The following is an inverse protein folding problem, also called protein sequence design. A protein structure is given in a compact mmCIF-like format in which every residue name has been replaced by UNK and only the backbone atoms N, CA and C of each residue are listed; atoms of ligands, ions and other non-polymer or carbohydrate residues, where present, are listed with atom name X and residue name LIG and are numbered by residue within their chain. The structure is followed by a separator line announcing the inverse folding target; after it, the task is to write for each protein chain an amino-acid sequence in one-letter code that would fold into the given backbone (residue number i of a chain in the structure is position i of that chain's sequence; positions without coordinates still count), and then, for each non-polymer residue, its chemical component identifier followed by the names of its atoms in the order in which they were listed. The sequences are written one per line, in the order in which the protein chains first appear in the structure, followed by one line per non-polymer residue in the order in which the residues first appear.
data_IF_183113334553
#
_entry.id   IF_183113334553
#
_cell.length_a   1.000
_cell.length_b   1.000
_cell.length_c   1.000
_cell.angle_alpha   90.00
_cell.angle_beta   90.00
_cell.angle_gamma   90.00
#
_symmetry.space_group_name_H-M   'P 1'
#
loop_
_entity.id
_entity.type
_entity.pdbx_description
1 polymer ?
#
# COMPACT_ATOMS: atom_id res chain seq x y z
N UNK A 1 -21.75 3.61 17.71
CA UNK A 1 -20.54 2.69 16.98
C UNK A 1 -19.97 3.15 16.09
N UNK A 2 -19.01 3.67 16.08
CA UNK A 2 -18.21 4.05 14.97
C UNK A 2 -17.67 3.06 13.97
N UNK A 3 -18.08 2.71 13.09
CA UNK A 3 -18.14 1.73 12.07
C UNK A 3 -16.92 1.87 11.50
N UNK A 4 -15.90 0.77 11.61
CA UNK A 4 -14.74 0.00 10.78
C UNK A 4 -15.28 0.27 9.50
N UNK A 5 -15.12 0.84 8.71
CA UNK A 5 -15.35 0.86 6.88
C UNK A 5 -13.70 -0.16 6.13
N UNK A 6 -14.18 -0.90 5.37
CA UNK A 6 -13.45 -1.36 4.54
C UNK A 6 -13.56 -1.19 2.80
N UNK A 7 -12.66 -1.04 2.14
CA UNK A 7 -12.07 -0.75 0.94
C UNK A 7 -11.34 -2.06 0.65
N UNK A 8 -11.89 -2.07 -0.76
CA UNK A 8 -11.30 -3.45 -1.76
C UNK A 8 -9.83 -2.86 -2.11
N UNK A 9 -8.64 -3.26 -2.01
CA UNK A 9 -7.39 -3.07 -2.03
C UNK A 9 -6.86 -4.27 -2.95
N UNK A 10 -5.82 -3.83 -3.38
CA UNK A 10 -4.93 -5.34 -4.19
C UNK A 10 -3.56 -5.43 -3.20
N UNK A 11 -3.50 -6.75 -3.04
CA UNK A 11 -2.20 -6.78 -2.38
C UNK A 11 -1.85 -7.15 -3.73
N UNK A 12 -0.19 -7.58 -3.01
CA UNK A 12 0.94 -8.14 -4.04
C UNK A 12 1.55 -8.63 -3.03
N UNK A 13 1.35 -10.43 -2.73
CA UNK A 13 1.89 -10.87 -1.86
C UNK A 13 3.71 -11.56 -1.63
N UNK A 14 4.27 -10.78 -1.00
CA UNK A 14 5.92 -11.63 -1.32
C UNK A 14 6.04 -12.68 -1.39
N UNK A 15 5.42 -13.46 -1.08
CA UNK A 15 5.37 -15.47 -1.30
C UNK A 15 5.77 -15.62 -2.41
N UNK A 16 4.93 -15.05 -3.41
CA UNK A 16 4.99 -15.54 -4.54
C UNK A 16 3.83 -15.73 -5.13
N UNK A 17 2.52 -16.01 -4.60
CA UNK A 17 0.85 -15.75 -4.72
C UNK A 17 0.62 -14.99 -6.09
N UNK A 18 -0.09 -15.33 -6.76
CA UNK A 18 -0.56 -14.06 -7.73
C UNK A 18 -1.12 -12.95 -6.84
N UNK A 19 -0.97 -11.57 -7.25
CA UNK A 19 -2.17 -10.59 -6.61
C UNK A 19 -3.60 -10.74 -6.71
N UNK A 20 -4.16 -10.14 -5.52
CA UNK A 20 -5.81 -10.58 -5.16
C UNK A 20 -6.44 -9.52 -4.17
N UNK A 21 -7.34 -8.88 -4.35
CA UNK A 21 -8.05 -8.32 -3.58
C UNK A 21 -8.23 -8.91 -2.05
N UNK A 22 -8.06 -7.75 -1.24
CA UNK A 22 -8.40 -7.76 0.15
C UNK A 22 -8.91 -6.26 0.99
N UNK A 23 -9.64 -7.02 1.82
CA UNK A 23 -10.32 -5.57 2.78
C UNK A 23 -9.22 -5.11 3.79
N UNK A 24 -8.96 -3.80 2.85
CA UNK A 24 -8.39 -2.49 3.76
C UNK A 24 -9.20 -1.62 4.42
N UNK A 25 -9.04 -2.21 6.12
CA UNK A 25 -10.07 -1.48 7.36
C UNK A 25 -9.63 -0.36 7.47
N UNK A 26 -10.33 0.48 7.70
CA UNK A 26 -10.10 1.96 8.50
C UNK A 26 -10.59 2.33 9.61
N UNK A 27 -10.31 3.13 10.03
CA UNK A 27 -10.48 3.91 11.38
C UNK A 27 -10.75 5.36 11.55
N UNK A 28 -11.65 5.73 12.34
CA UNK A 28 -11.77 6.98 12.50
C UNK A 28 -10.58 7.67 13.21
N UNK A 29 -9.70 8.85 12.88
CA UNK A 29 -8.65 9.39 13.45
C UNK A 29 -9.36 10.34 14.61
N UNK A 30 -10.55 11.17 14.77
CA UNK A 30 -11.29 11.59 15.89
C UNK A 30 -12.29 11.18 16.13
N UNK A 31 -12.82 10.91 17.80
CA UNK A 31 -14.39 10.75 17.61
C UNK A 31 -15.07 11.75 18.02
N UNK A 32 -15.92 11.90 16.79
CA UNK A 32 -16.93 13.24 16.77
C UNK A 32 -17.90 13.03 16.28
N UNK A 33 -18.97 13.97 16.29
CA UNK A 33 -20.42 13.71 15.61
C UNK A 33 -20.12 13.77 13.71
N UNK A 34 -18.92 14.15 13.50
CA UNK A 34 -18.56 14.10 12.14
C UNK A 34 -17.76 13.14 11.91
N UNK A 35 -17.98 12.43 10.58
CA UNK A 35 -16.62 11.23 9.99
C UNK A 35 -15.66 12.15 9.77
N UNK A 36 -15.01 11.90 10.68
CA UNK A 36 -13.38 12.64 10.75
C UNK A 36 -12.77 11.51 9.92
N UNK A 37 -11.29 12.37 9.38
CA UNK A 37 -10.21 11.48 8.97
C UNK A 37 -10.04 10.63 9.45
N UNK A 38 -9.86 9.51 8.34
CA UNK A 38 -10.12 7.99 8.48
C UNK A 38 -8.60 7.52 8.38
N UNK A 39 -8.12 6.46 9.03
CA UNK A 39 -7.10 5.74 9.38
C UNK A 39 -6.61 4.79 8.89
N UNK A 40 -6.01 4.34 7.31
CA UNK A 40 -6.12 2.78 6.84
C UNK A 40 -5.07 2.10 7.53
N UNK A 41 -5.60 0.50 7.61
CA UNK A 41 -4.60 -0.46 8.56
C UNK A 41 -3.93 -1.43 7.64
N UNK A 42 -2.94 -1.17 6.83
CA UNK A 42 -2.63 -2.18 5.84
C UNK A 42 -1.29 -3.13 6.59
N UNK A 43 -1.50 -2.65 7.94
CA UNK A 43 -0.41 -3.70 8.83
C UNK A 43 -1.02 -4.69 9.25
N UNK A 44 -2.67 -4.83 9.05
CA UNK A 44 -3.11 -6.17 8.77
C UNK A 44 -2.72 -7.11 7.85
N UNK A 45 -2.12 -6.58 6.45
CA UNK A 45 -2.38 -7.38 5.85
C UNK A 45 -0.33 -7.89 5.21
N UNK A 46 0.62 -7.38 6.24
CA UNK A 46 1.63 -7.24 5.90
C UNK A 46 2.90 -8.27 7.49
N UNK A 47 2.75 -9.42 6.69
CA UNK A 47 3.66 -10.46 7.33
C UNK A 47 4.61 -9.97 8.02
N UNK A 48 4.96 -10.44 9.55
CA UNK A 48 6.07 -10.04 10.22
C UNK A 48 6.71 -8.08 10.51
N UNK A 49 5.47 -7.67 10.10
CA UNK A 49 5.38 -6.31 10.74
C UNK A 49 5.65 -6.06 11.94
N UNK A 50 6.52 -5.18 12.86
CA UNK A 50 6.09 -4.59 14.31
C UNK A 50 4.85 -4.20 14.72
N UNK A 51 4.23 -4.55 15.50
CA UNK A 51 2.76 -3.71 15.73
C UNK A 51 2.27 -2.34 15.90
N UNK A 52 2.37 -2.00 15.75
CA UNK A 52 1.65 -0.59 15.26
C UNK A 52 1.36 0.29 17.17
N UNK A 53 1.06 -0.34 18.04
CA UNK A 53 0.94 -0.19 19.19
C UNK A 53 2.10 -0.68 19.98
N UNK A 54 2.80 -1.25 19.69
CA UNK A 54 4.19 -1.48 20.36
C UNK A 54 5.44 -0.44 20.17
N UNK A 55 5.13 0.22 19.20
CA UNK A 55 5.74 1.88 18.68
C UNK A 55 5.53 3.41 19.60
N UNK A 56 6.83 3.72 20.04
CA UNK A 56 6.56 4.69 20.63
C UNK A 56 6.10 5.98 19.80
N UNK A 57 5.51 7.07 20.49
CA UNK A 57 4.75 8.22 19.82
C UNK A 57 3.73 8.13 18.82
N UNK A 58 3.35 6.85 18.35
CA UNK A 58 2.26 6.52 17.50
C UNK A 58 2.58 6.21 16.20
N UNK A 59 3.91 6.11 15.76
CA UNK A 59 4.42 5.93 14.54
C UNK A 59 3.93 4.12 14.16
N UNK A 60 3.98 4.39 12.30
CA UNK A 60 3.55 3.61 12.02
C UNK A 60 4.62 2.92 11.67
N UNK A 61 4.65 1.02 11.55
CA UNK A 61 5.47 0.55 10.95
C UNK A 61 5.65 0.25 9.76
N UNK A 62 4.85 0.98 8.80
CA UNK A 62 4.70 1.26 7.28
C UNK A 62 4.78 2.70 6.88
N UNK A 63 5.37 2.90 5.51
CA UNK A 63 4.97 3.72 4.72
C UNK A 63 3.77 3.95 3.56
N UNK A 64 3.86 4.87 2.77
CA UNK A 64 3.01 4.71 1.43
C UNK A 64 3.78 5.96 0.63
N UNK A 65 3.60 5.79 -0.54
CA UNK A 65 3.57 6.60 -1.64
C UNK A 65 2.32 6.74 -2.60
N UNK A 66 2.18 7.77 -2.92
CA UNK A 66 0.90 8.21 -4.62
C UNK A 66 1.55 7.90 -5.56
N UNK A 67 0.41 7.09 -6.12
CA UNK A 67 0.15 6.68 -7.56
C UNK A 67 -0.64 7.56 -8.32
N UNK A 68 0.08 9.23 -9.06
CA UNK A 68 -0.97 9.45 -9.26
C UNK A 68 -1.30 10.00 -11.20
N UNK A 69 0.38 8.91 -11.84
CA UNK A 69 0.23 8.88 -13.32
C UNK A 69 1.74 7.74 -12.92
N UNK A 70 1.14 6.91 -14.37
CA UNK A 70 2.47 6.12 -14.96
C UNK A 70 3.89 7.33 -15.67
N UNK A 71 4.63 6.86 -15.64
CA UNK A 71 5.85 7.09 -16.60
C UNK A 71 4.93 7.32 -18.11
N UNK A 72 5.64 8.77 -18.54
CA UNK A 72 5.51 9.11 -20.01
C UNK A 72 3.93 9.77 -19.78
N UNK A 73 2.90 10.01 -18.71
CA UNK A 73 1.19 10.57 -18.73
C UNK A 73 1.80 11.52 -18.34
N UNK A 74 0.85 12.29 -19.45
CA UNK A 74 0.96 14.15 -19.25
C UNK A 74 -0.33 14.77 -18.73
N UNK A 75 -1.20 13.70 -17.84
CA UNK A 75 -2.40 13.98 -17.44
C UNK A 75 -2.22 12.74 -15.92
N UNK A 76 -2.97 13.68 -14.89
CA UNK A 76 -2.85 12.47 -13.53
C UNK A 76 -3.89 11.63 -13.74
N UNK A 77 -4.31 10.43 -13.15
CA UNK A 77 -5.54 9.73 -13.42
C UNK A 77 -6.26 10.33 -12.43
N UNK A 78 -7.91 10.24 -12.91
CA UNK A 78 -9.13 10.81 -12.29
C UNK A 78 -9.15 10.01 -10.63
N UNK A 79 -8.94 8.72 -10.42
CA UNK A 79 -8.53 8.39 -9.37
C UNK A 79 -7.21 7.66 -8.83
N UNK A 80 -6.68 7.86 -8.32
CA UNK A 80 -5.00 7.79 -8.07
C UNK A 80 -4.90 6.36 -7.16
N UNK A 81 -4.29 5.94 -6.92
CA UNK A 81 -3.26 4.80 -6.30
C UNK A 81 -2.84 5.64 -4.77
N UNK A 82 -2.96 4.67 -4.04
CA UNK A 82 -1.95 4.76 -2.81
C UNK A 82 -1.49 3.19 -2.33
N UNK A 83 -0.07 3.13 -2.19
CA UNK A 83 0.84 2.06 -2.14
C UNK A 83 1.35 1.95 -0.43
N UNK A 84 0.69 0.99 0.02
CA UNK A 84 2.08 0.76 1.29
C UNK A 84 2.47 -0.33 1.09
N UNK A 85 3.59 0.35 2.29
CA UNK A 85 4.53 -1.00 2.32
C UNK A 85 5.21 -0.72 3.33
N UNK A 86 5.73 -2.18 4.25
CA UNK A 86 6.69 -2.41 5.43
C UNK A 86 7.76 -1.52 6.03
N UNK A 87 7.87 -1.02 6.67
CA UNK A 87 9.29 -0.21 6.78
C UNK A 87 10.11 -0.78 8.45
N UNK A 88 9.19 -1.43 9.77
CA UNK A 88 9.98 -2.07 10.44
C UNK A 88 9.05 -3.70 10.49
N UNK A 89 10.23 -4.26 10.88
CA UNK A 89 9.91 -5.72 11.17
C UNK A 89 9.95 -6.01 12.85
N UNK A 90 8.92 -6.91 12.87
CA UNK A 90 9.47 -7.55 14.41
C UNK A 90 10.43 -8.20 15.12
N UNK A 91 11.53 -8.25 14.36
CA UNK A 91 12.55 -9.19 14.96
C UNK A 91 13.67 -8.28 14.14
N UNK A 92 13.82 -6.99 13.65
CA UNK A 92 14.60 -6.49 12.82
C UNK A 92 15.18 -6.72 11.79
N UNK A 93 14.98 -8.12 11.20
CA UNK A 93 15.41 -8.52 9.80
C UNK A 93 14.73 -7.80 8.74
N UNK A 94 15.62 -7.72 7.90
CA UNK A 94 15.05 -7.21 6.41
C UNK A 94 13.50 -7.82 5.72
N UNK A 95 12.61 -7.12 5.21
CA UNK A 95 11.45 -7.96 4.94
C UNK A 95 11.69 -9.12 3.33
N UNK A 96 11.57 -9.92 3.44
CA UNK A 96 11.59 -11.02 2.32
C UNK A 96 11.00 -9.71 0.71
N UNK A 97 12.01 -9.96 -0.38
CA UNK A 97 11.93 -10.17 -1.56
C UNK A 97 10.78 -10.53 -2.23
N UNK A 98 9.80 -9.19 -2.32
CA UNK A 98 8.29 -9.49 -3.36
C UNK A 98 8.23 -9.94 -4.41
N UNK A 99 8.46 -11.54 -4.29
CA UNK A 99 8.32 -12.36 -5.32
C UNK A 99 7.37 -11.65 -6.99
N UNK A 100 6.13 -11.73 -6.11
CA UNK A 100 5.42 -11.23 -7.21
C UNK A 100 5.47 -10.22 -7.77
N UNK A 101 6.17 -8.82 -7.38
CA UNK A 101 6.92 -7.79 -7.92
C UNK A 101 8.07 -8.04 -8.79
N UNK A 102 8.90 -9.09 -8.69
CA UNK A 102 9.99 -9.23 -8.92
C UNK A 102 9.57 -9.62 -10.11
N UNK A 103 8.66 -10.66 -10.36
CA UNK A 103 8.25 -11.50 -11.54
C UNK A 103 8.13 -10.74 -12.57
N UNK A 104 6.98 -9.78 -12.17
CA UNK A 104 6.61 -8.28 -12.83
C UNK A 104 7.57 -7.52 -13.40
N UNK A 105 8.70 -7.73 -12.23
CA UNK A 105 9.82 -6.63 -13.14
C UNK A 105 10.66 -7.31 -14.25
N UNK A 106 10.50 -8.85 -13.61
CA UNK A 106 11.85 -9.96 -14.75
C UNK A 106 12.96 -9.18 -15.36
N UNK A 107 13.26 -9.06 -16.39
CA UNK A 107 14.83 -8.90 -16.50
C UNK A 107 14.95 -7.51 -16.39
N UNK A 108 14.23 -6.44 -16.05
CA UNK A 108 14.92 -5.38 -15.07
C UNK A 108 14.65 -5.19 -13.60
N UNK A 109 14.48 -6.04 -13.19
CA UNK A 109 14.84 -6.18 -11.63
C UNK A 109 15.96 -6.38 -10.91
N UNK A 110 15.92 -5.57 -9.75
CA UNK A 110 17.38 -4.84 -9.42
C UNK A 110 16.96 -5.39 -7.63
N UNK A 111 17.97 -6.41 -7.16
CA UNK A 111 18.08 -6.60 -5.62
C UNK A 111 18.01 -5.63 -4.88
N UNK A 112 19.07 -4.49 -5.28
CA UNK A 112 19.29 -3.75 -4.34
C UNK A 112 18.01 -2.40 -3.83
N UNK A 113 17.33 -2.26 -5.37
CA UNK A 113 15.72 -1.39 -5.02
C UNK A 113 14.71 -2.22 -5.00
N UNK A 114 14.92 -3.44 -4.51
CA UNK A 114 13.41 -4.49 -5.01
C UNK A 114 12.45 -4.21 -4.04
N UNK A 115 11.43 -4.49 -4.24
CA UNK A 115 10.17 -4.21 -3.50
C UNK A 115 10.20 -5.18 -2.41
N UNK A 116 10.02 -5.38 -1.27
CA UNK A 116 10.13 -6.16 0.02
C UNK A 116 8.91 -6.28 0.60
N UNK A 117 8.40 -7.46 1.25
CA UNK A 117 7.38 -7.40 2.18
C UNK A 117 6.00 -7.64 1.38
N UNK A 118 4.88 -7.62 1.72
CA UNK A 118 3.98 -7.19 0.96
C UNK A 118 3.42 -6.09 1.03
N UNK A 119 2.67 -5.94 0.01
CA UNK A 119 2.57 -4.26 -0.77
C UNK A 119 1.08 -4.06 -1.06
N UNK A 120 0.62 -3.20 -0.32
CA UNK A 120 -1.50 -3.16 -0.45
C UNK A 120 -1.10 -2.07 -1.36
N UNK A 121 -1.99 -1.79 -2.33
CA UNK A 121 -2.29 -1.01 -2.57
C UNK A 121 -3.41 -0.56 -2.89
N UNK A 122 -4.29 0.94 -2.34
CA UNK A 122 -5.54 1.07 -2.25
C UNK A 122 -6.19 2.25 -3.47
N UNK A 123 -7.57 2.48 -3.85
CA UNK A 123 -7.44 3.48 -4.85
C UNK A 123 -8.24 4.56 -3.80
N UNK A 124 -8.26 5.72 -4.38
CA UNK A 124 -9.02 6.86 -3.69
C UNK A 124 -9.61 7.82 -4.54
N UNK A 125 -10.33 8.99 -4.50
CA UNK A 125 -10.49 9.44 -5.39
C UNK A 125 -10.02 11.56 -5.61
N UNK A 126 -9.93 11.74 -4.11
CA UNK A 126 -9.83 12.90 -3.95
C UNK A 126 -7.84 13.38 -4.04
N UNK A 127 -7.11 14.26 -4.41
CA UNK A 127 -5.60 14.23 -4.23
C UNK A 127 -5.15 14.77 -2.60
N UNK A 128 -6.07 15.62 -2.61
CA UNK A 128 -5.32 15.95 -0.94
C UNK A 128 -5.47 15.53 0.21
N UNK A 129 -6.90 14.56 -0.07
CA UNK A 129 -7.61 13.64 1.44
C UNK A 129 -7.24 12.02 0.59
N UNK A 130 -6.00 11.33 0.39
CA UNK A 130 -6.15 10.24 0.15
C UNK A 130 -6.58 8.97 0.85
N UNK A 131 -6.39 9.29 2.57
CA UNK A 131 -7.19 8.63 3.05
C UNK A 131 -8.89 8.71 3.47
N UNK A 132 -9.27 9.70 3.52
CA UNK A 132 -10.54 9.91 3.63
C UNK A 132 -11.40 9.65 2.46
N UNK A 133 -10.76 9.56 1.27
CA UNK A 133 -11.80 9.68 0.02
C UNK A 133 -11.24 7.82 -0.73
N UNK A 134 -11.13 7.20 0.66
CA UNK A 134 -11.07 5.56 0.11
C UNK A 134 -11.99 5.02 -1.14
N UNK A 135 -11.41 4.25 -1.70
CA UNK A 135 -12.58 3.62 -2.69
C UNK A 135 -11.94 2.33 -3.12
N UNK A 136 -13.74 1.60 -3.48
CA UNK A 136 -12.97 0.37 -3.61
C UNK A 136 -11.92 0.01 -5.12
N UNK A 137 -10.87 -0.88 -4.83
CA UNK A 137 -10.25 -1.34 -6.01
C UNK A 137 -10.89 -2.55 -6.82
N UNK A 138 -11.13 -2.66 -8.17
CA UNK A 138 -10.98 -4.19 -8.82
C UNK A 138 -9.96 -4.18 -9.19
N UNK A 139 -9.98 -5.71 -9.78
CA UNK A 139 -9.25 -6.35 -10.56
C UNK A 139 -9.28 -5.91 -11.67
N UNK A 140 -9.39 -5.16 -12.53
CA UNK A 140 -9.25 -4.41 -13.72
C UNK A 140 -8.09 -3.42 -13.32
N UNK A 141 -8.32 -2.78 -12.08
CA UNK A 141 -7.04 -1.71 -11.58
C UNK A 141 -5.78 -2.46 -12.01
N UNK A 142 -5.71 -3.90 -12.18
CA UNK A 142 -3.91 -4.57 -12.06
C UNK A 142 -3.15 -4.46 -12.84
N UNK A 143 -3.63 -3.86 -14.41
CA UNK A 143 -2.73 -4.03 -15.29
C UNK A 143 -2.04 -2.35 -15.50
N UNK A 144 -2.99 -1.54 -14.72
CA UNK A 144 -2.21 0.03 -14.38
C UNK A 144 -0.96 -0.20 -12.80
N UNK A 145 -1.26 -1.13 -12.21
CA UNK A 145 -0.24 -0.99 -10.71
C UNK A 145 0.89 -2.33 -11.47
N UNK A 146 0.47 -3.03 -12.59
CA UNK A 146 1.62 -3.73 -13.03
C UNK A 146 2.41 -2.98 -13.68
N UNK A 147 1.98 -2.47 -14.33
CA UNK A 147 3.20 -1.05 -14.99
C UNK A 147 3.66 -0.53 -14.63
N UNK A 148 2.88 0.18 -13.16
CA UNK A 148 3.89 1.35 -12.09
C UNK A 148 4.81 0.22 -11.72
N UNK A 149 4.16 -1.32 -10.90
CA UNK A 149 5.45 -2.10 -10.08
C UNK A 149 6.22 -2.59 -10.93
N UNK A 150 6.26 -2.79 -12.73
CA UNK A 150 7.58 -2.90 -13.68
C UNK A 150 8.54 -1.74 -13.75
N UNK A 151 8.43 -0.58 -14.07
CA UNK A 151 9.02 0.21 -13.84
C UNK A 151 10.25 1.09 -12.73
N UNK A 152 9.27 1.08 -11.59
CA UNK A 152 9.32 1.95 -10.44
C UNK A 152 9.96 0.93 -9.36
N UNK A 153 11.62 1.35 -9.14
CA UNK A 153 12.05 1.00 -7.71
C UNK A 153 10.81 0.64 -6.37
N UNK A 154 11.57 0.21 -5.63
CA UNK A 154 10.92 0.57 -3.74
C UNK A 154 11.60 2.48 -3.48
N UNK A 155 10.71 2.93 -2.97
CA UNK A 155 11.30 3.93 -2.57
C UNK A 155 12.76 3.58 -1.46
N UNK A 156 13.32 4.67 -1.63
CA UNK A 156 14.94 4.33 -0.40
C UNK A 156 13.50 5.01 0.68
N UNK A 157 14.17 3.80 1.53
CA UNK A 157 14.01 4.62 3.09
C UNK A 157 15.03 5.50 3.31
N UNK A 158 14.84 6.68 3.28
CA UNK A 158 16.03 7.44 4.30
C UNK A 158 15.32 7.82 5.43
#
# INVERSE_FOLDING_TARGET
MDALVSYQAILFPSDGRKPYLVDLMTSPTQYGANPGPRMPHPEGHMDFIVESRSLPGGMKPWRYLIVDALDQMTKNFNHPYIVYYPVMSRDGMPFPINQAIRDIQGKNFNEHTAWRGNIIIGKFREHDQPFTSMMDASISDFPILKNFMGTRPSPRIQ
#
